data_IF_847522596876
#
_entry.id   IF_847522596876
#
_cell.length_a   1.000
_cell.length_b   1.000
_cell.length_c   1.000
_cell.angle_alpha   90.00
_cell.angle_beta   90.00
_cell.angle_gamma   90.00
#
_symmetry.space_group_name_H-M   'P 1'
#
loop_
_entity.id
_entity.type
_entity.pdbx_description
1 polymer ?
#
# COMPACT_ATOMS: atom_id res chain seq x y z
N UNK A 1 61.48 -25.49 22.37
CA UNK A 1 59.80 -25.71 22.64
C UNK A 1 58.91 -24.23 22.57
N UNK A 2 57.96 -24.72 21.87
CA UNK A 2 56.30 -24.14 21.75
C UNK A 2 56.64 -22.62 22.01
N UNK A 3 55.89 -22.07 20.83
CA UNK A 3 54.87 -20.56 20.08
C UNK A 3 54.52 -20.70 21.35
N UNK A 4 53.84 -19.09 21.83
CA UNK A 4 52.60 -18.42 21.54
C UNK A 4 52.51 -16.83 20.46
N UNK A 5 51.77 -16.94 19.37
CA UNK A 5 51.66 -15.76 18.67
C UNK A 5 50.46 -15.02 19.15
N UNK A 6 49.96 -14.04 19.75
CA UNK A 6 48.81 -13.38 19.10
C UNK A 6 48.39 -11.59 18.37
N UNK A 7 48.36 -12.11 17.44
CA UNK A 7 47.62 -10.58 16.49
C UNK A 7 47.99 -8.74 16.86
N UNK A 8 48.39 -9.06 15.72
CA UNK A 8 47.68 -8.22 14.61
C UNK A 8 46.93 -6.95 14.88
N UNK A 9 47.46 -5.86 14.68
CA UNK A 9 47.09 -4.36 14.84
C UNK A 9 47.10 -3.41 13.45
N UNK A 10 46.81 -3.61 12.50
CA UNK A 10 46.79 -2.38 11.43
C UNK A 10 47.53 -1.14 11.40
N UNK A 11 48.28 -1.35 10.14
CA UNK A 11 48.23 -0.53 9.06
C UNK A 11 48.22 1.30 9.10
N UNK A 12 49.36 2.18 9.22
CA UNK A 12 49.17 2.80 7.86
C UNK A 12 48.36 4.06 8.27
N UNK A 13 49.15 5.25 8.41
CA UNK A 13 48.54 6.52 7.87
C UNK A 13 49.02 6.82 6.73
N UNK A 14 47.83 8.06 5.98
CA UNK A 14 47.88 8.73 5.05
C UNK A 14 46.86 9.67 4.37
N UNK A 15 46.53 10.90 4.58
CA UNK A 15 47.40 11.72 3.78
C UNK A 15 46.65 12.56 3.86
N UNK A 16 46.49 14.08 4.48
CA UNK A 16 45.56 15.27 4.34
C UNK A 16 46.00 16.11 2.47
N UNK A 17 45.04 16.07 1.80
CA UNK A 17 45.58 16.93 0.74
C UNK A 17 44.10 17.68 0.26
N UNK A 18 43.59 18.77 0.44
CA UNK A 18 42.33 19.92 0.42
C UNK A 18 42.20 20.00 -1.43
N UNK A 19 41.01 20.04 -1.98
CA UNK A 19 40.65 20.97 -2.68
C UNK A 19 39.00 20.62 -3.43
N UNK A 20 38.78 21.91 -3.20
CA UNK A 20 36.94 22.09 -3.40
C UNK A 20 36.45 21.24 -4.63
N UNK A 21 35.95 20.17 -4.89
CA UNK A 21 35.06 19.94 -5.83
C UNK A 21 33.46 20.39 -5.80
N UNK A 22 33.16 20.80 -6.76
CA UNK A 22 31.60 21.23 -6.68
C UNK A 22 30.99 19.94 -6.93
N UNK A 23 30.35 19.23 -6.27
CA UNK A 23 29.45 18.28 -6.87
C UNK A 23 28.00 19.06 -6.64
N UNK A 24 28.03 19.91 -8.34
CA UNK A 24 26.18 19.74 -8.53
C UNK A 24 26.11 18.26 -9.23
N UNK A 25 25.89 17.24 -8.77
CA UNK A 25 25.32 16.21 -8.68
C UNK A 25 23.78 16.02 -8.52
N UNK A 26 22.51 16.81 -9.26
CA UNK A 26 21.33 16.50 -8.56
C UNK A 26 20.95 15.38 -7.52
N UNK A 27 20.43 16.28 -6.80
CA UNK A 27 19.51 15.41 -5.77
C UNK A 27 18.36 14.75 -6.41
N UNK A 28 18.60 13.11 -6.31
CA UNK A 28 17.52 12.19 -6.75
C UNK A 28 16.94 13.04 -6.02
N UNK A 29 15.40 13.34 -6.34
CA UNK A 29 14.49 13.67 -5.55
C UNK A 29 13.89 12.06 -5.57
N UNK A 30 13.87 11.65 -4.41
CA UNK A 30 14.01 10.14 -3.76
C UNK A 30 12.53 10.14 -4.09
N UNK A 31 11.94 9.73 -5.59
CA UNK A 31 10.38 9.65 -5.60
C UNK A 31 10.05 8.53 -5.20
N UNK A 32 9.57 8.59 -3.93
CA UNK A 32 9.01 8.21 -3.42
C UNK A 32 8.01 7.59 -3.66
N UNK A 33 7.51 5.95 -3.76
CA UNK A 33 6.37 5.78 -5.14
C UNK A 33 5.20 6.04 -3.93
N UNK A 34 4.42 6.67 -4.66
CA UNK A 34 3.36 7.45 -4.79
C UNK A 34 2.82 6.38 -3.46
N UNK A 35 2.09 6.87 -2.27
CA UNK A 35 1.70 6.07 -1.04
C UNK A 35 0.40 6.04 -1.15
N UNK A 36 -0.33 4.68 -1.66
CA UNK A 36 -1.96 4.85 -1.71
C UNK A 36 -2.41 5.13 -0.01
N UNK A 37 -2.78 6.23 0.13
CA UNK A 37 -3.08 6.69 1.68
C UNK A 37 -4.85 5.93 1.76
N UNK A 38 -6.11 5.85 0.84
CA UNK A 38 -6.44 5.68 0.78
C UNK A 38 -7.00 4.24 0.56
N UNK A 39 -5.57 3.41 -0.24
CA UNK A 39 -5.94 2.07 0.16
C UNK A 39 -5.75 1.61 1.36
N UNK A 40 -4.99 2.10 2.02
CA UNK A 40 -4.33 1.87 3.48
C UNK A 40 -5.74 2.18 4.56
N UNK A 41 -6.08 3.42 4.40
CA UNK A 41 -7.30 3.99 5.25
C UNK A 41 -8.47 2.96 4.98
N UNK A 42 -8.68 2.18 3.60
CA UNK A 42 -9.84 1.18 3.21
C UNK A 42 -9.28 -0.11 3.81
N UNK A 43 -7.87 -0.38 3.91
CA UNK A 43 -7.11 -1.68 4.64
C UNK A 43 -7.52 -2.00 6.02
N UNK A 44 -7.30 -0.37 6.41
CA UNK A 44 -7.59 -0.74 8.37
C UNK A 44 -8.65 -0.73 8.54
N UNK A 45 -9.77 -0.21 7.93
CA UNK A 45 -11.04 -0.87 7.88
C UNK A 45 -11.82 -1.84 7.41
N UNK A 46 -11.07 -2.26 6.82
CA UNK A 46 -11.51 -4.30 6.63
C UNK A 46 -10.55 -4.73 7.77
N UNK A 47 -9.64 -4.74 8.38
CA UNK A 47 -9.39 -5.35 9.37
C UNK A 47 -10.17 -4.87 10.88
N UNK A 48 -10.98 -3.38 10.48
CA UNK A 48 -11.31 -3.13 11.84
C UNK A 48 -12.80 -4.18 11.73
N UNK A 49 -13.22 -4.05 10.47
CA UNK A 49 -14.63 -4.92 10.23
C UNK A 49 -14.22 -6.43 10.49
N UNK A 50 -13.02 -7.02 10.01
CA UNK A 50 -12.88 -8.73 10.45
C UNK A 50 -12.71 -8.92 11.42
N UNK A 51 -12.10 -7.99 13.13
CA UNK A 51 -12.31 -8.49 13.84
C UNK A 51 -13.64 -8.19 14.55
N UNK A 52 -14.45 -7.69 14.15
CA UNK A 52 -16.10 -7.27 14.67
C UNK A 52 -16.72 -8.42 13.84
N UNK A 53 -16.75 -9.16 13.04
CA UNK A 53 -17.36 -9.69 12.11
C UNK A 53 -16.23 -11.30 12.06
N UNK A 54 -16.02 -11.77 12.58
CA UNK A 54 -14.37 -12.96 12.64
C UNK A 54 -15.59 -14.54 11.70
N UNK A 55 -16.47 -14.63 11.68
CA UNK A 55 -17.03 -15.69 10.56
C UNK A 55 -17.11 -14.86 9.22
N UNK A 56 -17.10 -14.18 8.93
CA UNK A 56 -17.28 -13.36 7.39
C UNK A 56 -15.96 -13.68 6.56
N UNK A 57 -15.55 -14.05 5.54
CA UNK A 57 -14.43 -13.78 4.64
C UNK A 57 -14.07 -11.99 4.04
N UNK A 58 -12.83 -11.64 4.87
CA UNK A 58 -12.77 -10.64 3.92
C UNK A 58 -11.59 -10.66 2.67
N UNK A 59 -10.78 -11.84 3.41
CA UNK A 59 -9.22 -12.09 2.56
C UNK A 59 -9.54 -11.95 0.92
N UNK A 60 -10.40 -11.83 0.15
CA UNK A 60 -10.60 -11.37 -1.18
C UNK A 60 -10.89 -10.11 -1.41
N UNK A 61 -11.20 -9.32 -0.36
CA UNK A 61 -11.03 -8.17 -0.42
C UNK A 61 -9.77 -7.22 0.12
N UNK A 62 -9.08 -7.79 0.90
CA UNK A 62 -8.10 -7.31 1.05
C UNK A 62 -6.68 -7.77 -0.04
N UNK A 63 -7.08 -8.67 -0.62
CA UNK A 63 -6.16 -9.21 -1.95
C UNK A 63 -6.53 -8.32 -3.00
N UNK A 64 -7.42 -7.77 -3.24
CA UNK A 64 -7.56 -6.69 -4.39
C UNK A 64 -7.17 -5.78 -3.69
N UNK A 65 -7.23 -4.86 -2.57
CA UNK A 65 -6.29 -3.69 -2.44
C UNK A 65 -5.16 -3.70 -2.07
N UNK A 66 -4.40 -5.10 -2.03
CA UNK A 66 -3.03 -5.57 -2.53
C UNK A 66 -2.47 -4.95 -3.41
N UNK A 67 -3.18 -5.64 -4.79
CA UNK A 67 -3.52 -5.39 -6.26
C UNK A 67 -3.27 -4.03 -6.79
N UNK A 68 -4.11 -3.78 -6.23
CA UNK A 68 -4.34 -1.57 -6.30
C UNK A 68 -2.91 -1.09 -6.13
N UNK A 69 -2.46 -1.20 -4.83
CA UNK A 69 -1.84 -0.66 -4.20
C UNK A 69 -0.42 -0.89 -4.66
N UNK A 70 -0.06 -2.15 -5.53
CA UNK A 70 1.38 -2.63 -6.22
C UNK A 70 0.95 -1.74 -7.36
N UNK A 71 -0.39 -1.55 -8.05
CA UNK A 71 -0.37 -1.32 -9.79
C UNK A 71 -0.17 0.45 -9.33
N UNK A 72 -0.61 1.32 -8.20
CA UNK A 72 -0.06 2.72 -7.73
C UNK A 72 1.06 2.88 -8.07
N UNK A 73 1.92 1.78 -7.37
CA UNK A 73 3.44 1.63 -6.98
C UNK A 73 4.18 1.70 -8.46
N UNK A 74 3.70 1.20 -9.60
CA UNK A 74 4.17 1.10 -11.22
C UNK A 74 2.77 1.80 -11.87
N UNK A 75 2.33 2.97 -11.19
CA UNK A 75 1.74 3.77 -12.09
C UNK A 75 1.10 3.07 -13.11
N UNK A 76 0.28 1.87 -13.28
CA UNK A 76 -0.80 1.33 -13.82
C UNK A 76 -1.62 1.53 -13.25
N UNK A 77 -2.33 2.50 -13.93
CA UNK A 77 -3.81 2.90 -13.69
C UNK A 77 -5.05 2.77 -14.17
N UNK A 78 -4.65 1.34 -15.05
CA UNK A 78 -5.55 0.53 -15.54
C UNK A 78 -5.99 -0.46 -14.84
N UNK A 79 -5.24 -1.07 -14.23
CA UNK A 79 -5.60 -2.30 -12.97
C UNK A 79 -5.85 -1.51 -11.81
N UNK A 80 -5.86 -0.19 -11.23
CA UNK A 80 -5.93 0.57 -10.50
C UNK A 80 -7.29 0.96 -10.78
N UNK A 81 -7.92 1.63 -11.72
CA UNK A 81 -9.42 1.56 -12.25
C UNK A 81 -9.86 -0.27 -12.44
N UNK A 82 -9.70 -1.04 -12.71
CA UNK A 82 -9.97 -2.13 -12.80
C UNK A 82 -10.06 -3.04 -11.50
N UNK A 83 -9.40 -3.41 -10.84
CA UNK A 83 -9.08 -3.84 -9.97
C UNK A 83 -9.81 -3.05 -8.42
N UNK A 84 -10.03 -1.64 -8.16
CA UNK A 84 -10.89 -0.90 -7.52
C UNK A 84 -11.93 -1.17 -8.13
N UNK A 85 -12.67 -0.86 -9.34
CA UNK A 85 -14.43 -1.08 -9.63
C UNK A 85 -14.57 -2.70 -9.57
N UNK A 86 -13.70 -3.73 -9.14
CA UNK A 86 -14.68 -5.15 -9.00
C UNK A 86 -14.67 -4.80 -7.50
N UNK A 87 -13.45 -3.94 -6.64
CA UNK A 87 -13.67 -4.29 -5.50
C UNK A 87 -14.81 -3.62 -4.39
N UNK A 88 -15.27 -2.46 -6.00
CA UNK A 88 -16.95 -2.10 -4.94
C UNK A 88 -18.33 -2.73 -5.58
N UNK A 89 -18.06 -3.82 -6.60
CA UNK A 89 -18.97 -4.48 -6.62
C UNK A 89 -18.84 -6.19 -6.12
N UNK A 90 -17.57 -6.08 -5.36
CA UNK A 90 -17.88 -6.97 -4.66
C UNK A 90 -18.52 -7.22 -3.60
N UNK A 91 -18.29 -5.60 -2.55
CA UNK A 91 -18.65 -5.32 -1.82
C UNK A 91 -20.62 -5.15 -1.79
N UNK A 92 -21.09 -4.50 -2.96
CA UNK A 92 -22.29 -4.34 -3.57
C UNK A 92 -22.77 -5.99 -3.70
N UNK A 93 -22.59 -6.85 -4.44
CA UNK A 93 -23.10 -8.30 -4.33
C UNK A 93 -22.92 -8.61 -2.80
N UNK A 94 -22.15 -7.87 -1.94
CA UNK A 94 -21.47 -8.81 -0.39
C UNK A 94 -21.33 -10.69 -1.15
N UNK A 95 -20.04 -10.68 -1.87
CA UNK A 95 -19.24 -11.46 -2.26
C UNK A 95 -18.47 -12.32 -1.31
N UNK A 96 -18.26 -13.74 -1.33
CA UNK A 96 -17.53 -14.30 -0.43
C UNK A 96 -17.93 -14.08 1.01
N UNK A 97 -19.29 -14.57 0.88
CA UNK A 97 -19.91 -14.41 2.37
C UNK A 97 -19.50 -13.09 3.09
N UNK A 98 -19.36 -12.08 3.08
CA UNK A 98 -19.35 -10.92 4.04
C UNK A 98 -20.30 -10.73 4.50
N UNK A 99 -20.42 -10.30 5.67
CA UNK A 99 -21.40 -9.50 6.51
C UNK A 99 -22.29 -8.69 5.78
N UNK A 100 -23.66 -8.60 5.68
CA UNK A 100 -24.22 -7.16 4.77
C UNK A 100 -24.35 -5.55 5.19
N UNK A 101 -24.23 -5.76 6.75
CA UNK A 101 -23.87 -4.38 7.27
C UNK A 101 -22.37 -4.02 7.24
N UNK A 102 -21.47 -5.22 7.27
CA UNK A 102 -19.85 -5.00 7.14
C UNK A 102 -19.78 -4.26 5.53
N UNK A 103 -20.29 -5.03 4.91
CA UNK A 103 -20.17 -4.72 2.79
C UNK A 103 -20.69 -3.56 2.69
N UNK A 104 -22.15 -3.00 3.40
CA UNK A 104 -22.65 -1.90 3.29
C UNK A 104 -21.69 -0.72 3.91
N UNK A 105 -21.32 -0.76 4.69
CA UNK A 105 -20.98 0.42 5.69
C UNK A 105 -19.27 0.66 4.81
N UNK A 106 -18.74 -0.40 4.61
CA UNK A 106 -17.54 -0.51 3.72
C UNK A 106 -17.46 0.14 2.19
N UNK A 107 -18.65 -0.26 1.45
CA UNK A 107 -19.13 0.22 0.43
C UNK A 107 -18.99 1.57 0.25
N UNK A 108 -19.96 2.29 1.49
CA UNK A 108 -19.95 3.58 1.57
C UNK A 108 -19.11 4.09 2.04
N UNK A 109 -17.64 3.68 2.76
CA UNK A 109 -16.63 4.93 3.19
C UNK A 109 -15.79 4.39 2.38
N UNK A 110 -15.66 3.47 1.68
CA UNK A 110 -14.66 3.61 0.38
C UNK A 110 -15.22 4.26 -0.72
N UNK A 111 -16.40 4.75 -0.76
CA UNK A 111 -16.88 5.36 -1.85
C UNK A 111 -16.11 7.05 -1.70
N UNK A 112 -16.23 7.00 -0.16
CA UNK A 112 -15.64 8.34 0.68
C UNK A 112 -14.44 8.57 0.27
N UNK A 113 -13.66 7.76 0.49
CA UNK A 113 -11.76 8.39 0.43
C UNK A 113 -11.66 7.35 -0.65
N UNK A 114 -11.88 6.81 -1.34
CA UNK A 114 -11.29 6.75 -2.92
C UNK A 114 -11.66 8.00 -3.79
N UNK A 115 -10.21 8.42 -4.25
CA UNK A 115 -10.58 9.39 -5.58
C UNK A 115 -11.41 9.01 -7.07
N UNK A 116 -12.67 8.69 -7.22
CA UNK A 116 -12.93 7.63 -7.83
C UNK A 116 -12.98 8.32 -9.31
N UNK A 117 -13.34 9.61 -9.32
CA UNK A 117 -12.99 10.64 -10.27
C UNK A 117 -11.53 11.03 -11.46
N UNK A 118 -10.76 10.46 -10.26
CA UNK A 118 -9.41 10.96 -10.73
C UNK A 118 -9.25 9.35 -11.55
N UNK A 119 -9.26 8.89 -11.09
CA UNK A 119 -9.31 6.94 -11.57
C UNK A 119 -10.03 6.56 -12.67
N UNK A 120 -11.12 7.63 -13.28
CA UNK A 120 -12.14 6.74 -13.46
C UNK A 120 -12.74 5.36 -13.42
N UNK A 121 -12.97 5.50 -11.79
CA UNK A 121 -13.19 4.19 -11.10
C UNK A 121 -15.11 4.12 -11.24
N UNK A 122 -15.33 2.88 -11.43
CA UNK A 122 -16.95 2.87 -11.76
C UNK A 122 -17.49 1.76 -10.25
N UNK A 123 -17.95 2.67 -9.62
CA UNK A 123 -18.59 2.34 -8.57
C UNK A 123 -20.04 2.24 -8.45
N UNK A 124 -20.99 1.45 -7.83
CA UNK A 124 -22.24 1.56 -7.44
C UNK A 124 -22.71 2.54 -6.91
N UNK A 125 -23.53 3.09 -6.70
CA UNK A 125 -24.33 4.78 -5.86
C UNK A 125 -24.25 3.86 -4.66
N UNK A 126 -24.45 5.02 -3.19
CA UNK A 126 -24.39 4.43 -1.80
C UNK A 126 -25.50 3.67 -1.52
N UNK A 127 -25.23 2.95 -0.60
CA UNK A 127 -26.32 1.68 0.18
C UNK A 127 -27.26 2.66 0.84
N UNK A 128 -28.19 3.13 0.11
CA UNK A 128 -29.22 3.93 0.86
C UNK A 128 -30.22 2.94 1.98
N UNK A 129 -30.03 3.16 3.32
CA UNK A 129 -30.68 1.85 4.12
C UNK A 129 -31.63 0.97 3.83
N UNK A 130 -32.03 0.15 3.78
CA UNK A 130 -33.01 -0.94 3.95
C UNK A 130 -33.84 -1.30 5.26
#
# INVERSE_FOLDING_TARGET
>A
MTRTTLFTKSSIVAFVVSCASVLLTGGVLALTPPQCTWCDTISDALIFYQDNYPTSNFEPYQDTLIVVRRAMGSDDQQTVTSEMSKFFQMLRNRSYGINGAAADELHNFALMVTPIQEYGISAPPPVTGQ
#
